data_IF_682800127589
#
_entry.id   IF_682800127589
#
_cell.length_a   1.000
_cell.length_b   1.000
_cell.length_c   1.000
_cell.angle_alpha   90.00
_cell.angle_beta   90.00
_cell.angle_gamma   90.00
#
_symmetry.space_group_name_H-M   'P 1'
#
loop_
_entity.id
_entity.type
_entity.pdbx_description
1 polymer ?
#
# COMPACT_ATOMS: atom_id res chain seq x y z
N UNK A 1 11.29 -83.78 -70.59
CA UNK A 1 10.76 -82.33 -70.79
C UNK A 1 10.38 -81.65 -69.24
N UNK A 2 11.22 -81.80 -68.29
CA UNK A 2 10.82 -81.13 -67.01
C UNK A 2 10.10 -79.78 -67.01
N UNK A 3 8.99 -79.52 -66.76
CA UNK A 3 8.46 -78.47 -67.09
C UNK A 3 8.22 -77.24 -65.81
N UNK A 4 9.16 -76.82 -65.38
CA UNK A 4 10.18 -75.32 -64.70
C UNK A 4 9.19 -74.58 -65.19
N UNK A 5 8.01 -73.79 -64.29
CA UNK A 5 7.25 -72.36 -64.56
C UNK A 5 7.33 -71.88 -62.85
N UNK A 6 8.19 -71.12 -62.74
CA UNK A 6 8.26 -70.08 -61.82
C UNK A 6 6.82 -69.66 -61.09
N UNK A 7 6.14 -70.21 -59.59
CA UNK A 7 4.44 -69.70 -59.09
C UNK A 7 5.43 -68.20 -58.49
N UNK A 8 5.22 -67.17 -59.05
CA UNK A 8 5.75 -66.00 -58.51
C UNK A 8 4.38 -65.37 -57.72
N UNK A 9 4.90 -65.61 -56.19
CA UNK A 9 3.37 -65.25 -55.51
C UNK A 9 3.74 -63.77 -55.10
N UNK A 10 2.86 -62.56 -55.64
CA UNK A 10 3.31 -61.00 -54.89
C UNK A 10 1.91 -61.00 -53.69
N UNK A 11 3.19 -60.92 -52.54
CA UNK A 11 1.65 -60.53 -51.62
C UNK A 11 2.18 -58.87 -51.40
N UNK A 12 0.82 -58.37 -51.77
CA UNK A 12 1.02 -56.98 -51.38
C UNK A 12 0.32 -56.38 -50.27
N UNK A 13 1.20 -55.92 -49.25
CA UNK A 13 0.84 -55.26 -48.70
C UNK A 13 0.37 -53.99 -48.35
N UNK A 14 -1.01 -53.75 -48.26
CA UNK A 14 -1.46 -52.47 -48.28
C UNK A 14 -1.55 -52.14 -46.91
N UNK A 15 -0.39 -50.73 -46.91
CA UNK A 15 -0.81 -50.04 -45.77
C UNK A 15 -1.97 -49.14 -45.84
N UNK A 16 -3.05 -49.42 -44.79
CA UNK A 16 -3.81 -48.57 -44.72
C UNK A 16 -3.27 -47.18 -44.25
N UNK A 17 -3.39 -46.20 -45.09
CA UNK A 17 -3.06 -44.23 -45.04
C UNK A 17 -3.94 -44.38 -43.77
N UNK A 18 -3.18 -44.12 -42.64
CA UNK A 18 -3.26 -43.13 -41.43
C UNK A 18 -4.27 -42.18 -41.97
N UNK A 19 -5.23 -41.33 -41.21
CA UNK A 19 -6.47 -40.81 -41.77
C UNK A 19 -5.34 -39.41 -40.98
N UNK A 20 -4.68 -38.63 -41.54
CA UNK A 20 -3.81 -37.66 -41.78
C UNK A 20 -3.82 -36.30 -42.42
N UNK A 21 -5.16 -36.69 -42.60
CA UNK A 21 -5.67 -35.16 -43.36
C UNK A 21 -6.67 -34.28 -42.78
N UNK A 22 -6.95 -34.68 -41.83
CA UNK A 22 -8.46 -34.12 -41.20
C UNK A 22 -7.58 -32.80 -40.09
N UNK A 23 -6.49 -32.91 -39.62
CA UNK A 23 -5.97 -32.10 -38.36
C UNK A 23 -6.18 -30.72 -38.52
N UNK A 24 -5.96 -30.60 -40.02
CA UNK A 24 -5.83 -28.96 -40.17
C UNK A 24 -7.17 -28.79 -40.52
N UNK A 25 -8.08 -29.43 -41.04
CA UNK A 25 -9.48 -29.02 -40.73
C UNK A 25 -10.24 -28.77 -39.70
N UNK A 26 -9.59 -29.13 -38.37
CA UNK A 26 -9.99 -29.09 -37.41
C UNK A 26 -10.01 -28.04 -36.79
N UNK A 27 -7.83 -27.46 -36.76
CA UNK A 27 -7.81 -26.38 -36.85
C UNK A 27 -8.47 -25.34 -37.04
N UNK A 28 -9.28 -25.58 -38.73
CA UNK A 28 -9.55 -24.38 -39.76
C UNK A 28 -11.01 -24.06 -39.02
N UNK A 29 -11.74 -24.70 -38.22
CA UNK A 29 -12.96 -25.10 -38.25
C UNK A 29 -12.96 -24.16 -36.64
N UNK A 30 -12.14 -24.56 -35.74
CA UNK A 30 -12.25 -23.87 -34.41
C UNK A 30 -11.60 -22.32 -34.69
N UNK A 31 -10.96 -22.09 -35.73
CA UNK A 31 -10.22 -20.71 -36.68
C UNK A 31 -11.83 -20.55 -37.08
N UNK A 32 -12.68 -20.53 -37.59
CA UNK A 32 -13.53 -19.92 -38.24
C UNK A 32 -14.91 -19.86 -37.08
N UNK A 33 -15.00 -20.69 -36.28
CA UNK A 33 -15.46 -20.92 -34.68
C UNK A 33 -15.78 -19.27 -34.38
N UNK A 34 -14.27 -19.22 -34.03
CA UNK A 34 -13.78 -18.11 -32.91
C UNK A 34 -14.28 -16.75 -33.65
N UNK A 35 -13.35 -16.53 -34.96
CA UNK A 35 -14.20 -15.35 -35.98
C UNK A 35 -15.53 -15.02 -35.70
N UNK A 36 -16.30 -16.72 -36.26
CA UNK A 36 -17.87 -16.20 -35.48
C UNK A 36 -18.52 -15.73 -34.53
N UNK A 37 -17.67 -16.09 -33.30
CA UNK A 37 -18.10 -15.66 -32.14
C UNK A 37 -17.57 -14.41 -31.85
N UNK A 38 -16.55 -14.02 -32.73
CA UNK A 38 -16.14 -12.39 -32.21
C UNK A 38 -16.87 -11.44 -33.15
N UNK A 39 -17.18 -12.18 -34.64
CA UNK A 39 -17.81 -11.07 -35.34
C UNK A 39 -19.56 -10.57 -34.71
N UNK A 40 -19.91 -12.17 -33.49
CA UNK A 40 -21.62 -11.76 -33.13
C UNK A 40 -21.18 -10.82 -32.05
N UNK A 41 -20.06 -10.63 -31.35
CA UNK A 41 -20.02 -10.13 -30.14
C UNK A 41 -19.96 -8.57 -30.51
N UNK A 42 -18.85 -8.32 -31.81
CA UNK A 42 -19.21 -7.23 -32.34
C UNK A 42 -20.46 -6.97 -33.00
N UNK A 43 -21.23 -7.01 -33.54
CA UNK A 43 -22.40 -7.47 -33.79
C UNK A 43 -23.21 -6.58 -32.70
N UNK A 44 -23.34 -7.68 -31.61
CA UNK A 44 -24.12 -7.46 -30.46
C UNK A 44 -23.70 -5.90 -30.16
N UNK A 45 -22.43 -5.49 -29.30
CA UNK A 45 -21.89 -4.33 -29.27
C UNK A 45 -22.60 -2.92 -30.56
N UNK A 46 -22.61 -3.52 -31.73
CA UNK A 46 -22.90 -2.54 -32.31
C UNK A 46 -24.83 -2.32 -32.32
N UNK A 47 -25.67 -2.96 -31.93
CA UNK A 47 -26.39 -3.02 -32.20
C UNK A 47 -27.32 -2.60 -30.90
N UNK A 48 -26.10 -3.00 -29.35
CA UNK A 48 -26.83 -2.28 -28.03
C UNK A 48 -26.56 -0.62 -27.64
N UNK A 49 -27.33 -0.37 -27.38
CA UNK A 49 -27.55 1.35 -27.26
C UNK A 49 -26.18 1.94 -25.89
N UNK A 50 -26.35 2.95 -26.06
CA UNK A 50 -25.24 3.42 -25.09
C UNK A 50 -25.18 3.27 -23.55
N UNK A 51 -26.78 3.29 -23.29
CA UNK A 51 -26.78 2.72 -21.95
C UNK A 51 -26.90 1.00 -21.33
N UNK A 52 -27.04 0.04 -22.63
CA UNK A 52 -26.89 -1.14 -22.03
C UNK A 52 -25.39 -1.39 -22.50
N UNK A 53 -24.81 -0.67 -23.35
CA UNK A 53 -22.87 -0.85 -23.04
C UNK A 53 -22.54 -0.26 -21.38
N UNK A 54 -23.05 0.59 -20.77
CA UNK A 54 -22.59 0.86 -19.64
C UNK A 54 -23.07 -0.13 -18.47
N UNK A 55 -24.38 -0.30 -18.79
CA UNK A 55 -24.90 -1.54 -17.67
C UNK A 55 -24.03 -3.19 -17.27
N UNK A 56 -23.79 -3.43 -18.81
CA UNK A 56 -22.95 -4.33 -18.86
C UNK A 56 -21.41 -4.22 -18.43
N UNK A 57 -20.92 -3.20 -18.34
CA UNK A 57 -19.49 -2.59 -18.19
C UNK A 57 -19.43 -2.25 -16.93
N UNK A 58 -20.85 -1.97 -15.94
CA UNK A 58 -21.11 -2.22 -14.77
C UNK A 58 -20.72 -3.66 -13.78
N UNK A 59 -21.58 -4.78 -14.82
CA UNK A 59 -21.68 -5.82 -14.28
C UNK A 59 -20.13 -6.81 -14.32
N UNK A 60 -19.13 -6.37 -15.37
CA UNK A 60 -17.98 -6.70 -15.52
C UNK A 60 -16.77 -6.27 -14.64
N UNK A 61 -17.32 -4.67 -14.43
CA UNK A 61 -16.53 -3.99 -13.16
C UNK A 61 -16.92 -4.48 -11.82
N UNK A 62 -17.92 -4.59 -11.22
CA UNK A 62 -18.69 -5.14 -10.00
C UNK A 62 -19.65 -5.67 -9.69
N UNK A 63 -19.59 -7.20 -10.32
CA UNK A 63 -20.04 -8.20 -10.43
C UNK A 63 -21.01 -8.41 -9.06
N UNK A 64 -21.05 -8.13 -7.88
CA UNK A 64 -21.37 -8.06 -6.45
C UNK A 64 -22.33 -7.68 -6.46
N UNK A 65 -21.86 -5.90 -7.05
CA UNK A 65 -23.09 -4.93 -6.70
C UNK A 65 -24.27 -5.09 -7.70
N UNK A 66 -24.38 -6.11 -8.55
CA UNK A 66 -25.29 -6.09 -9.80
C UNK A 66 -26.56 -6.78 -9.16
N UNK A 67 -26.28 -7.83 -8.19
CA UNK A 67 -27.09 -8.75 -8.07
C UNK A 67 -28.20 -8.69 -6.75
N UNK A 68 -28.24 -7.13 -6.28
CA UNK A 68 -29.26 -7.34 -5.05
C UNK A 68 -30.37 -6.77 -6.11
N UNK A 69 -30.21 -6.43 -6.90
CA UNK A 69 -31.55 -5.14 -7.44
C UNK A 69 -32.05 -5.56 -9.14
N UNK A 70 -32.70 -6.84 -9.44
CA UNK A 70 -33.67 -6.83 -9.88
C UNK A 70 -32.81 -7.83 -11.05
N UNK A 71 -34.25 -9.11 -11.52
CA UNK A 71 -33.93 -9.79 -12.56
C UNK A 71 -32.80 -10.42 -13.36
N UNK A 72 -32.33 -11.64 -12.96
CA UNK A 72 -30.91 -11.88 -13.97
C UNK A 72 -30.87 -12.09 -15.56
N UNK A 73 -31.70 -11.59 -15.83
CA UNK A 73 -32.20 -11.32 -17.57
C UNK A 73 -32.01 -9.64 -18.05
N UNK A 74 -31.39 -9.40 -18.92
CA UNK A 74 -31.07 -8.13 -19.71
C UNK A 74 -31.77 -8.04 -20.56
N UNK A 75 -33.21 -8.76 -21.06
CA UNK A 75 -34.47 -8.43 -22.24
C UNK A 75 -35.40 -8.62 -21.21
N UNK A 76 -36.59 -7.49 -21.50
CA UNK A 76 -37.80 -7.73 -20.89
C UNK A 76 -38.55 -8.08 -21.50
N UNK A 77 -39.35 -9.55 -21.53
CA UNK A 77 -40.28 -10.31 -22.37
C UNK A 77 -41.86 -9.99 -21.40
N UNK A 78 -41.85 -8.60 -21.13
CA UNK A 78 -43.61 -8.57 -20.64
C UNK A 78 -44.16 -9.71 -19.48
N UNK A 79 -43.15 -10.04 -18.39
CA UNK A 79 -43.97 -10.81 -18.05
C UNK A 79 -43.91 -10.20 -16.38
N UNK A 80 -44.95 -9.59 -15.93
CA UNK A 80 -45.04 -9.63 -14.22
C UNK A 80 -44.81 -10.43 -13.86
N UNK A 81 -43.82 -10.11 -12.67
CA UNK A 81 -43.60 -11.13 -11.57
C UNK A 81 -44.67 -11.00 -10.11
N UNK A 82 -45.09 -12.12 -10.45
CA UNK A 82 -45.73 -12.86 -8.85
C UNK A 82 -44.54 -13.37 -8.03
N UNK A 83 -44.85 -12.99 -6.50
CA UNK A 83 -43.80 -13.25 -5.58
C UNK A 83 -44.26 -15.34 -5.48
N UNK A 84 -43.53 -15.93 -5.26
CA UNK A 84 -44.14 -16.94 -4.89
C UNK A 84 -44.15 -17.59 -3.61
N UNK A 85 -45.22 -18.47 -3.41
CA UNK A 85 -45.64 -18.38 -1.58
C UNK A 85 -44.22 -19.35 -1.25
N UNK A 86 -43.91 -19.56 0.34
CA UNK A 86 -43.00 -19.41 1.10
C UNK A 86 -42.69 -20.84 1.47
N UNK A 87 -44.03 -22.06 0.72
CA UNK A 87 -43.93 -23.00 1.26
C UNK A 87 -44.06 -23.85 -0.21
N UNK A 88 -43.21 -24.71 -1.07
CA UNK A 88 -43.22 -25.67 -2.02
C UNK A 88 -43.10 -26.82 -1.07
N UNK A 89 -43.85 -27.92 -1.60
CA UNK A 89 -44.25 -29.15 -0.72
C UNK A 89 -43.09 -30.48 -1.31
N UNK A 90 -42.13 -29.66 -1.99
CA UNK A 90 -40.65 -30.98 -1.90
C UNK A 90 -39.82 -30.77 -0.64
N UNK A 91 -39.30 -31.81 -0.56
CA UNK A 91 -38.37 -32.29 0.55
C UNK A 91 -36.96 -31.50 0.10
N UNK A 92 -36.21 -30.93 0.88
CA UNK A 92 -34.92 -29.82 0.67
C UNK A 92 -33.63 -31.12 -0.12
N UNK A 93 -33.72 -30.43 -1.65
CA UNK A 93 -32.77 -30.74 -2.23
C UNK A 93 -31.57 -29.73 -1.75
N UNK A 94 -31.14 -29.60 -1.11
CA UNK A 94 -29.50 -28.82 -1.07
C UNK A 94 -29.08 -28.11 -2.16
N UNK A 95 -29.11 -27.56 -2.31
CA UNK A 95 -28.58 -27.35 -3.26
C UNK A 95 -27.29 -26.35 -3.17
N UNK A 96 -26.08 -27.07 -2.90
CA UNK A 96 -25.06 -26.84 -2.75
C UNK A 96 -24.33 -25.40 -4.28
N UNK A 97 -24.95 -24.19 -3.73
CA UNK A 97 -23.68 -23.54 -4.59
C UNK A 97 -22.15 -23.91 -4.84
N UNK A 98 -21.97 -24.04 -5.86
CA UNK A 98 -20.43 -24.01 -5.92
C UNK A 98 -20.22 -22.31 -5.63
N UNK A 99 -19.62 -21.95 -4.21
CA UNK A 99 -18.18 -21.21 -4.45
C UNK A 99 -17.52 -21.90 -4.75
N UNK A 100 -17.33 -21.45 -6.37
CA UNK A 100 -16.03 -21.48 -6.98
C UNK A 100 -15.35 -20.03 -6.29
N UNK A 101 -15.28 -20.66 -5.21
CA UNK A 101 -13.31 -19.29 -5.03
C UNK A 101 -12.89 -19.64 -6.02
N UNK A 102 -12.96 -18.95 -6.93
CA UNK A 102 -11.61 -18.35 -7.87
C UNK A 102 -10.49 -18.20 -7.02
N UNK A 103 -9.48 -18.48 -6.99
CA UNK A 103 -8.40 -18.39 -6.21
C UNK A 103 -7.89 -16.73 -7.20
N UNK A 104 -8.37 -15.95 -6.69
CA UNK A 104 -7.55 -14.40 -6.92
C UNK A 104 -6.27 -14.42 -6.09
N UNK A 105 -5.16 -15.06 -6.96
CA UNK A 105 -3.61 -15.07 -6.14
C UNK A 105 -3.97 -13.70 -5.14
N UNK A 106 -3.89 -13.98 -3.97
CA UNK A 106 -3.73 -12.60 -2.42
C UNK A 106 -3.13 -11.12 -3.23
N UNK A 107 -1.54 -11.70 -3.16
CA UNK A 107 -0.68 -10.69 -4.09
C UNK A 107 -0.80 -9.93 -5.50
N UNK A 108 -2.01 -10.58 -6.31
CA UNK A 108 -2.26 -10.09 -7.41
C UNK A 108 -3.36 -8.79 -7.26
N UNK A 109 -4.02 -9.16 -6.12
CA UNK A 109 -5.01 -8.03 -5.70
C UNK A 109 -4.20 -6.57 -4.92
N UNK A 110 -3.45 -7.45 -4.06
CA UNK A 110 -2.70 -6.49 -3.71
C UNK A 110 -1.55 -5.61 -4.39
N UNK A 111 -1.12 -6.16 -5.67
CA UNK A 111 -0.30 -5.03 -6.59
C UNK A 111 -1.19 -4.58 -7.18
N UNK A 112 -2.37 -4.69 -7.49
CA UNK A 112 -3.48 -4.05 -8.01
C UNK A 112 -3.51 -2.31 -7.58
N UNK A 113 -4.14 -2.85 -5.93
CA UNK A 113 -4.60 -1.96 -5.27
C UNK A 113 -3.18 -1.09 -5.31
N UNK A 114 -2.42 -1.60 -4.71
CA UNK A 114 -1.14 -0.61 -4.88
C UNK A 114 -0.79 0.47 -6.21
N UNK A 115 -1.15 0.03 -7.12
CA UNK A 115 -1.29 0.78 -8.14
C UNK A 115 -1.94 1.68 -8.53
N UNK A 116 -3.51 1.45 -8.16
CA UNK A 116 -4.19 2.54 -7.93
C UNK A 116 -4.15 3.68 -6.82
N UNK A 117 -3.72 3.34 -5.83
CA UNK A 117 -2.86 3.62 -5.02
C UNK A 117 -1.66 4.82 -4.77
N UNK A 118 -1.00 4.13 -5.52
CA UNK A 118 -0.01 5.33 -6.25
C UNK A 118 -0.46 6.17 -7.53
N UNK A 119 -1.24 5.57 -8.37
CA UNK A 119 -1.66 6.93 -9.20
C UNK A 119 -3.14 7.79 -8.82
N UNK A 120 -3.27 7.26 -7.29
CA UNK A 120 -4.15 8.38 -6.41
C UNK A 120 -3.00 9.36 -6.10
N UNK A 121 -2.11 9.31 -5.38
CA UNK A 121 -1.28 9.78 -5.08
C UNK A 121 -0.81 11.06 -5.91
N UNK A 122 -0.48 10.21 -7.07
CA UNK A 122 0.35 11.42 -8.17
C UNK A 122 -0.89 12.03 -8.35
N UNK A 123 -1.95 12.23 -8.72
CA UNK A 123 -3.25 13.09 -9.18
C UNK A 123 -2.87 13.82 -8.03
N UNK A 124 -2.82 13.36 -6.99
CA UNK A 124 -3.34 14.52 -5.46
C UNK A 124 -1.85 15.33 -5.25
N UNK A 125 -0.34 14.98 -6.02
CA UNK A 125 0.44 15.47 -6.09
C UNK A 125 0.10 16.68 -6.73
N UNK A 126 0.02 16.25 -8.26
CA UNK A 126 -0.89 17.52 -9.37
C UNK A 126 -1.62 18.65 -8.40
N UNK A 127 -2.89 18.28 -7.89
CA UNK A 127 -3.65 18.65 -7.40
C UNK A 127 -2.94 19.91 -6.37
N UNK A 128 -1.92 19.26 -5.64
CA UNK A 128 -1.07 20.38 -4.51
C UNK A 128 -0.60 21.71 -5.06
N UNK A 129 0.40 20.83 -6.42
CA UNK A 129 1.19 21.51 -7.29
C UNK A 129 0.18 22.97 -7.81
N UNK A 130 -0.78 22.45 -8.85
CA UNK A 130 -1.57 23.86 -9.10
C UNK A 130 -2.07 24.40 -7.77
N UNK A 131 -2.66 23.61 -6.78
CA UNK A 131 -3.41 24.72 -5.92
C UNK A 131 -2.21 25.63 -5.19
N UNK A 132 -1.26 25.31 -5.56
CA UNK A 132 -0.04 26.21 -4.87
C UNK A 132 0.15 27.32 -5.58
N UNK A 133 0.56 26.82 -7.20
CA UNK A 133 0.52 27.69 -8.23
C UNK A 133 -0.80 29.11 -8.38
N UNK A 134 -1.98 28.23 -7.90
CA UNK A 134 -3.32 29.26 -8.49
C UNK A 134 -3.53 30.19 -7.29
N UNK A 135 -2.99 29.57 -6.32
CA UNK A 135 -3.20 30.38 -4.63
C UNK A 135 -2.40 31.44 -4.52
N UNK A 136 -2.42 32.93 -4.91
CA UNK A 136 -1.70 33.94 -4.68
C UNK A 136 -0.81 33.94 -3.50
N UNK A 137 -1.61 33.39 -1.84
CA UNK A 137 -0.96 33.65 -0.54
C UNK A 137 0.04 31.96 -0.93
N UNK A 138 -0.09 31.24 -1.61
CA UNK A 138 0.58 29.81 -1.12
C UNK A 138 1.75 29.97 -2.05
N UNK A 139 1.46 31.01 -3.78
CA UNK A 139 2.36 31.07 -4.37
C UNK A 139 3.91 31.87 -3.90
N UNK A 140 3.67 32.78 -2.82
CA UNK A 140 4.67 33.18 -2.25
C UNK A 140 5.38 32.51 -1.02
N UNK A 141 5.01 31.13 -0.53
CA UNK A 141 5.53 30.19 -0.20
C UNK A 141 6.22 28.57 -0.70
N UNK A 142 6.06 29.09 -2.13
CA UNK A 142 6.27 27.87 -2.73
C UNK A 142 8.10 27.42 -2.54
N UNK A 143 8.94 28.31 -2.37
CA UNK A 143 9.92 27.66 -2.01
C UNK A 143 10.51 27.15 -0.83
N UNK A 144 9.17 27.18 0.24
CA UNK A 144 8.74 26.12 1.09
C UNK A 144 8.43 25.20 1.78
N UNK A 145 7.59 24.98 0.46
CA UNK A 145 6.81 24.02 0.30
C UNK A 145 7.75 23.08 -0.46
N UNK A 146 7.67 21.62 -0.49
CA UNK A 146 8.14 20.42 -1.04
C UNK A 146 7.25 19.55 -0.75
N UNK A 147 6.96 18.66 -2.29
CA UNK A 147 6.30 17.76 -2.53
C UNK A 147 7.36 16.44 -2.79
N UNK A 148 6.71 15.01 -2.12
CA UNK A 148 7.58 14.44 -2.69
C UNK A 148 7.21 12.79 -2.20
N UNK A 149 6.99 11.58 -2.91
CA UNK A 149 6.41 10.34 -2.76
C UNK A 149 7.57 9.47 -2.97
N UNK A 150 7.38 9.08 -1.45
CA UNK A 150 8.04 8.14 -0.37
C UNK A 150 6.99 6.87 -0.51
N UNK A 151 8.06 5.77 -0.27
CA UNK A 151 7.40 4.75 0.07
C UNK A 151 6.04 4.67 1.01
N UNK A 152 6.37 5.81 2.30
CA UNK A 152 5.12 5.57 3.24
C UNK A 152 3.65 6.35 2.33
N UNK A 153 4.57 7.34 1.19
CA UNK A 153 3.00 7.75 0.82
C UNK A 153 3.44 9.40 0.50
N UNK A 154 2.71 9.92 0.15
CA UNK A 154 3.07 11.74 -0.24
C UNK A 154 3.32 12.32 0.71
N UNK A 155 5.18 12.67 1.12
CA UNK A 155 4.88 13.95 1.72
C UNK A 155 4.92 15.31 1.56
N UNK A 156 4.15 15.88 2.31
CA UNK A 156 4.51 17.72 2.33
C UNK A 156 4.88 18.31 3.59
N UNK A 157 6.29 18.59 2.93
CA UNK A 157 7.41 19.28 3.51
C UNK A 157 6.84 20.97 3.74
N UNK A 158 6.90 21.57 4.83
CA UNK A 158 6.96 22.77 4.94
C UNK A 158 7.93 23.21 6.04
N UNK A 159 8.73 23.98 5.79
CA UNK A 159 10.41 24.14 6.13
C UNK A 159 10.17 26.00 6.35
N UNK A 160 10.70 26.26 7.60
CA UNK A 160 11.32 27.60 8.23
C UNK A 160 12.05 28.27 6.94
N UNK A 161 11.87 29.65 6.64
CA UNK A 161 12.84 30.68 6.66
C UNK A 161 13.42 31.56 7.30
N UNK A 162 14.57 32.04 7.53
CA UNK A 162 14.97 32.72 8.58
C UNK A 162 14.12 34.04 8.26
N UNK A 163 13.82 34.62 6.99
CA UNK A 163 12.72 35.64 7.09
C UNK A 163 10.92 35.34 7.63
N UNK A 164 10.82 34.26 7.27
CA UNK A 164 9.35 33.79 7.00
C UNK A 164 9.60 32.67 8.13
N UNK A 165 9.14 32.82 9.21
CA UNK A 165 9.00 31.40 10.30
C UNK A 165 6.94 31.07 10.32
N UNK A 166 7.61 30.06 10.38
CA UNK A 166 6.12 29.08 10.57
C UNK A 166 5.35 29.49 11.77
N UNK A 167 6.27 29.32 13.19
CA UNK A 167 5.57 29.52 14.52
C UNK A 167 6.72 31.24 15.17
N UNK A 168 5.99 31.44 16.18
CA UNK A 168 6.29 32.07 16.93
C UNK A 168 7.74 31.84 17.17
N UNK A 169 8.84 32.73 17.75
CA UNK A 169 10.21 32.29 18.62
C UNK A 169 9.77 31.31 19.62
N UNK A 170 10.08 30.24 20.08
CA UNK A 170 10.55 29.46 21.06
C UNK A 170 8.74 28.84 21.62
N UNK A 171 8.17 28.96 20.38
CA UNK A 171 6.73 29.01 20.65
C UNK A 171 5.70 27.69 19.60
N UNK A 172 4.53 27.23 19.74
CA UNK A 172 3.83 25.86 19.05
C UNK A 172 2.96 27.18 18.39
N UNK A 173 2.65 28.37 18.66
CA UNK A 173 1.75 29.44 18.34
C UNK A 173 1.92 29.38 16.68
N UNK A 174 0.64 29.52 15.38
CA UNK A 174 1.08 29.47 14.09
C UNK A 174 1.22 31.08 13.92
N UNK A 175 1.89 31.47 12.92
CA UNK A 175 1.81 32.27 12.28
C UNK A 175 0.55 32.20 11.14
N UNK A 176 0.23 33.34 11.13
CA UNK A 176 -1.73 33.09 10.06
C UNK A 176 -0.97 33.17 9.04
N UNK A 177 0.03 33.31 8.22
CA UNK A 177 0.49 33.14 7.06
C UNK A 177 0.57 31.22 7.23
N UNK A 178 1.39 30.67 7.72
CA UNK A 178 1.37 29.47 7.97
C UNK A 178 -0.03 28.80 8.41
N UNK A 179 -0.77 29.01 8.99
CA UNK A 179 -2.66 28.68 9.45
C UNK A 179 -3.14 28.77 8.05
N UNK A 180 -3.17 29.86 7.17
CA UNK A 180 -4.17 30.21 5.92
C UNK A 180 -3.31 28.96 5.11
N UNK A 181 -2.28 28.26 5.21
CA UNK A 181 -1.36 27.51 4.15
C UNK A 181 -1.96 26.16 4.78
N UNK A 182 -1.91 25.60 5.88
CA UNK A 182 -2.75 24.59 6.19
C UNK A 182 -4.10 24.33 6.03
N UNK A 183 -4.81 25.56 6.25
CA UNK A 183 -5.80 25.79 5.84
C UNK A 183 -6.30 25.21 4.48
N UNK A 184 -6.01 25.90 3.45
CA UNK A 184 -5.93 25.93 2.10
C UNK A 184 -5.89 24.61 1.45
N UNK A 185 -4.62 23.87 1.90
CA UNK A 185 -4.28 22.43 1.78
C UNK A 185 -5.10 21.55 1.95
N UNK A 186 -5.92 21.69 3.36
CA UNK A 186 -6.96 20.91 4.28
C UNK A 186 -7.66 20.40 3.16
N UNK A 187 -8.51 20.96 2.46
CA UNK A 187 -9.55 20.79 1.34
C UNK A 187 -8.77 19.73 0.08
N UNK A 188 -7.98 19.70 -0.25
CA UNK A 188 -6.95 18.75 -0.97
C UNK A 188 -7.16 18.20 -0.37
N UNK A 189 -6.27 17.33 0.71
CA UNK A 189 -5.95 16.40 1.50
C UNK A 189 -7.13 15.63 1.62
N UNK A 190 -8.29 16.38 1.95
CA UNK A 190 -9.43 15.85 2.53
C UNK A 190 -10.06 14.53 1.22
N UNK A 191 -9.56 15.08 0.07
CA UNK A 191 -10.07 14.10 -0.89
C UNK A 191 -9.98 13.04 -1.41
N UNK A 192 -8.84 12.66 -0.96
CA UNK A 192 -8.29 10.78 -0.66
C UNK A 192 -8.61 10.65 0.66
N UNK A 193 -9.10 9.20 0.27
CA UNK A 193 -9.39 8.10 1.83
C UNK A 193 -7.99 7.78 2.63
N UNK A 194 -7.46 8.61 2.35
CA UNK A 194 -6.00 7.98 3.30
C UNK A 194 -5.54 8.98 4.72
N UNK A 195 -5.05 8.40 5.75
CA UNK A 195 -5.16 8.49 6.96
C UNK A 195 -3.60 9.86 6.32
N UNK A 196 -3.28 10.53 7.67
CA UNK A 196 -2.64 11.40 7.64
C UNK A 196 -0.94 11.09 8.69
N UNK A 197 -0.34 10.88 8.88
CA UNK A 197 0.62 11.16 9.55
C UNK A 197 1.26 12.23 10.09
N UNK A 198 1.43 13.47 10.84
CA UNK A 198 2.04 14.76 11.65
C UNK A 198 3.01 14.62 11.92
N UNK A 199 4.04 15.16 11.40
CA UNK A 199 5.70 14.99 11.92
C UNK A 199 6.26 16.60 12.36
N UNK A 200 6.66 16.96 13.37
CA UNK A 200 7.70 18.11 13.75
C UNK A 200 8.96 18.37 13.89
N UNK A 201 9.48 18.43 13.70
CA UNK A 201 11.13 19.16 13.61
C UNK A 201 11.25 20.30 13.84
N UNK A 202 12.77 20.52 14.27
CA UNK A 202 13.20 21.50 15.27
C UNK A 202 14.90 21.45 14.73
N UNK A 203 15.23 22.74 14.93
CA UNK A 203 17.15 22.82 14.77
C UNK A 203 17.53 22.70 15.88
N UNK A 204 19.01 22.30 15.95
CA UNK A 204 19.50 21.66 17.23
C UNK A 204 19.72 22.99 18.32
N UNK A 205 19.23 24.43 17.81
CA UNK A 205 19.62 25.26 18.89
C UNK A 205 18.74 24.81 20.05
N UNK A 206 19.43 25.19 20.97
CA UNK A 206 18.95 24.60 22.79
C UNK A 206 17.80 25.97 22.81
N UNK A 207 16.50 24.98 23.69
CA UNK A 207 15.39 26.04 23.87
C UNK A 207 15.50 26.88 25.22
N UNK A 208 15.36 28.11 24.65
CA UNK A 208 15.44 29.06 25.77
C UNK A 208 14.42 29.11 26.99
N UNK A 209 14.15 28.31 27.11
CA UNK A 209 12.60 28.30 28.17
C UNK A 209 13.26 27.92 29.53
N UNK A 210 12.14 27.70 30.56
CA UNK A 210 11.82 27.45 31.88
C UNK A 210 11.43 26.35 31.92
N UNK A 211 12.22 25.02 32.77
CA UNK A 211 11.74 23.84 33.32
C UNK A 211 12.13 22.44 32.43
N UNK A 212 11.51 21.64 32.38
CA UNK A 212 12.01 20.51 31.45
C UNK A 212 11.47 20.56 30.40
N UNK A 213 10.63 21.87 29.82
CA UNK A 213 10.21 21.70 28.44
C UNK A 213 11.61 22.00 27.52
N UNK A 214 11.70 21.13 26.44
CA UNK A 214 12.85 21.33 25.49
C UNK A 214 12.26 21.47 23.90
N UNK A 215 13.29 20.97 23.12
CA UNK A 215 12.86 20.51 21.59
C UNK A 215 12.04 19.47 21.24
N UNK A 216 11.81 18.42 22.27
CA UNK A 216 11.16 17.54 22.26
C UNK A 216 9.51 17.42 22.26
N UNK A 217 9.44 18.67 23.50
CA UNK A 217 7.89 19.29 23.75
C UNK A 217 7.57 20.45 22.59
N UNK A 218 8.12 20.98 22.12
CA UNK A 218 8.32 22.07 21.37
C UNK A 218 7.77 21.58 20.08
N UNK A 219 8.79 20.26 19.35
CA UNK A 219 8.54 19.59 18.17
C UNK A 219 7.00 18.88 17.97
N UNK A 220 6.32 18.49 19.00
CA UNK A 220 5.11 17.78 19.41
C UNK A 220 4.24 18.45 19.44
N UNK A 221 4.35 19.66 20.10
CA UNK A 221 3.45 20.87 20.24
C UNK A 221 3.06 21.34 18.81
N UNK A 222 4.29 21.59 18.07
CA UNK A 222 4.07 22.07 16.78
C UNK A 222 3.45 21.43 15.53
N UNK A 223 3.92 19.89 15.69
CA UNK A 223 2.87 19.21 15.14
C UNK A 223 1.54 19.00 15.31
N UNK A 224 0.89 18.94 16.30
CA UNK A 224 0.07 19.52 17.13
C UNK A 224 -0.95 20.80 17.04
N UNK A 225 -0.42 21.68 16.64
CA UNK A 225 -1.14 22.69 16.42
C UNK A 225 -1.09 22.85 14.95
N UNK A 226 -0.27 22.26 13.85
CA UNK A 226 -0.37 22.03 12.51
C UNK A 226 -1.71 21.21 12.46
N UNK A 227 -1.59 20.43 13.32
CA UNK A 227 -3.32 19.06 13.51
C UNK A 227 -4.27 19.81 13.26
N UNK A 228 -4.22 20.77 14.81
CA UNK A 228 -5.68 21.72 14.80
C UNK A 228 -6.08 22.31 13.45
N UNK A 229 -5.23 23.28 13.15
CA UNK A 229 -5.22 24.23 11.94
C UNK A 229 -5.68 23.24 10.48
N UNK A 230 -5.22 22.02 10.37
CA UNK A 230 -6.15 21.22 9.67
C UNK A 230 -7.11 20.86 9.81
N UNK A 231 -7.54 20.23 10.76
CA UNK A 231 -9.08 20.11 11.39
C UNK A 231 -9.72 21.81 11.41
N UNK A 232 -9.36 22.34 11.35
CA UNK A 232 -10.25 23.77 10.95
C UNK A 232 -10.20 24.49 9.92
N UNK A 233 -9.90 23.70 9.02
CA UNK A 233 -9.69 23.51 7.50
C UNK A 233 -10.91 21.97 7.10
N UNK A 234 -11.32 21.79 7.71
CA UNK A 234 -12.42 20.76 7.50
C UNK A 234 -11.64 19.26 7.25
N UNK A 235 -10.22 19.38 7.85
CA UNK A 235 -9.61 17.69 7.56
C UNK A 235 -10.53 16.88 8.92
N UNK A 236 -10.83 15.56 8.34
CA UNK A 236 -11.31 14.77 9.44
C UNK A 236 -10.85 14.37 10.63
N UNK A 237 -10.88 14.74 12.10
CA UNK A 237 -9.84 14.25 12.85
C UNK A 237 -9.95 12.77 12.81
N UNK A 238 -10.72 12.10 13.30
CA UNK A 238 -10.44 10.40 12.81
C UNK A 238 -9.46 10.23 11.37
N UNK A 239 -9.09 10.85 10.58
CA UNK A 239 -8.23 10.57 9.38
C UNK A 239 -6.84 11.04 10.12
N UNK A 240 -6.71 11.70 11.34
CA UNK A 240 -4.88 11.45 11.68
C UNK A 240 -4.75 10.04 12.42
N UNK A 241 -3.58 9.92 11.64
CA UNK A 241 -3.37 8.10 12.06
C UNK A 241 -2.17 8.55 13.29
N UNK A 242 -1.44 9.55 13.38
CA UNK A 242 -0.43 9.95 14.46
C UNK A 242 -0.21 11.04 14.04
N UNK A 243 0.56 12.15 15.46
CA UNK A 243 1.32 12.87 15.54
C UNK A 243 2.61 12.61 16.17
N UNK A 244 3.93 12.74 15.81
CA UNK A 244 5.47 12.84 16.09
C UNK A 244 5.50 14.45 16.51
N UNK A 245 6.57 13.89 17.56
CA UNK A 245 8.24 15.11 17.25
C UNK A 245 9.24 14.63 17.45
N UNK A 246 10.13 14.98 16.62
CA UNK A 246 11.29 14.43 16.80
C UNK A 246 12.77 15.56 17.26
N UNK A 247 12.30 16.35 17.24
CA UNK A 247 13.16 17.54 18.00
C UNK A 247 14.26 17.57 16.72
N UNK A 248 15.31 17.77 16.82
CA UNK A 248 16.76 18.08 16.07
C UNK A 248 17.64 16.45 15.94
N UNK A 249 16.29 15.52 16.30
CA UNK A 249 17.15 13.96 16.02
C UNK A 249 16.90 13.74 14.54
N UNK A 250 16.78 14.92 13.89
CA UNK A 250 16.26 14.12 12.37
C UNK A 250 16.57 15.62 11.86
N UNK A 251 17.64 16.16 11.30
CA UNK A 251 18.23 17.31 10.61
C UNK A 251 18.00 17.04 9.09
N UNK A 252 17.74 18.23 8.31
CA UNK A 252 17.80 18.40 7.10
C UNK A 252 18.93 18.73 6.10
N UNK A 253 19.58 19.75 6.99
CA UNK A 253 20.96 20.21 6.71
C UNK A 253 21.69 19.55 8.16
N UNK A 254 22.35 18.31 7.83
CA UNK A 254 23.24 17.70 8.49
C UNK A 254 24.67 18.58 8.83
N UNK A 255 24.89 19.56 7.91
CA UNK A 255 26.33 20.12 8.00
C UNK A 255 26.27 21.52 8.73
N UNK A 256 25.07 22.27 8.93
CA UNK A 256 24.58 23.62 9.94
C UNK A 256 23.56 22.47 10.67
N UNK A 257 23.62 22.17 11.57
CA UNK A 257 22.54 21.95 13.01
C UNK A 257 21.60 22.60 13.50
N UNK A 258 22.12 24.33 13.24
CA UNK A 258 21.40 25.69 13.80
C UNK A 258 20.57 26.81 12.75
N UNK A 259 20.21 25.41 11.29
CA UNK A 259 19.87 26.02 10.01
C UNK A 259 18.42 25.92 10.12
N UNK A 260 17.60 27.29 9.75
CA UNK A 260 16.32 27.41 10.07
C UNK A 260 15.44 25.95 9.29
N UNK A 261 16.06 25.94 8.11
CA UNK A 261 15.70 24.77 7.13
C UNK A 261 15.34 23.61 7.89
N UNK A 262 16.21 23.31 9.10
CA UNK A 262 15.53 21.75 10.17
C UNK A 262 14.14 22.21 10.78
N UNK A 263 13.64 23.61 11.05
CA UNK A 263 12.47 23.80 11.95
C UNK A 263 11.49 23.73 10.34
N UNK A 264 10.96 22.19 10.90
CA UNK A 264 9.90 21.68 9.54
C UNK A 264 9.02 21.25 9.99
N UNK A 265 7.80 20.88 9.49
CA UNK A 265 6.60 20.25 9.47
C UNK A 265 6.26 19.28 8.05
N UNK A 266 6.28 17.85 8.98
CA UNK A 266 5.62 16.85 7.46
C UNK A 266 4.70 16.25 7.86
N UNK A 267 3.74 16.21 7.02
CA UNK A 267 2.57 15.94 6.72
C UNK A 267 2.48 14.91 5.58
N UNK A 268 2.50 13.57 6.09
CA UNK A 268 2.54 12.49 5.08
C UNK A 268 0.87 11.54 4.91
N UNK A 269 0.55 11.81 3.38
CA UNK A 269 -0.73 11.56 3.27
C UNK A 269 -0.41 9.92 3.32
N UNK A 270 -0.56 9.19 3.91
CA UNK A 270 -0.26 6.85 4.21
C UNK A 270 -0.76 6.31 3.09
N UNK A 271 0.01 5.73 2.58
CA UNK A 271 -0.50 4.41 1.84
C UNK A 271 -1.26 3.49 2.84
N UNK A 272 -2.00 2.93 2.52
CA UNK A 272 -2.96 1.58 3.03
C UNK A 272 -1.80 0.60 4.20
N UNK A 273 -0.80 0.35 3.20
CA UNK A 273 0.58 -0.46 3.67
C UNK A 273 1.20 0.62 4.72
N UNK A 274 1.59 1.43 4.61
CA UNK A 274 1.97 2.12 6.06
C UNK A 274 1.15 2.90 6.99
N UNK A 275 -0.17 2.82 6.79
CA UNK A 275 -1.13 3.00 7.77
C UNK A 275 -1.35 1.94 8.13
N UNK A 276 -1.68 0.63 8.07
CA UNK A 276 -1.92 -0.58 8.48
C UNK A 276 -0.52 -1.11 9.80
N UNK A 277 0.60 -0.83 8.98
CA UNK A 277 1.77 -0.66 9.67
C UNK A 277 2.06 0.32 11.16
N UNK A 278 1.48 0.81 10.90
CA UNK A 278 1.55 2.39 12.31
C UNK A 278 0.09 1.56 13.29
N UNK A 279 -1.13 1.43 12.46
CA UNK A 279 -1.95 0.88 13.39
C UNK A 279 -1.63 -0.22 14.13
N UNK A 280 -0.75 -1.40 13.48
CA UNK A 280 -0.67 -2.62 14.23
C UNK A 280 -1.27 -3.90 13.79
N UNK A 281 -2.05 -3.40 12.39
CA UNK A 281 -3.08 -4.60 12.14
C UNK A 281 -2.01 -5.17 11.05
N UNK A 282 -1.24 -6.04 11.44
CA UNK A 282 -0.23 -6.73 10.91
C UNK A 282 -1.10 -7.59 9.57
N UNK A 283 -0.97 -8.07 8.52
CA UNK A 283 -1.60 -8.96 7.76
C UNK A 283 -1.46 -10.24 8.72
N UNK A 284 -2.04 -11.07 8.36
CA UNK A 284 -2.46 -12.42 9.02
C UNK A 284 -1.22 -13.11 8.34
N UNK A 285 -0.17 -13.14 9.10
CA UNK A 285 1.52 -14.03 8.73
C UNK A 285 0.56 -15.28 8.14
N UNK A 286 1.27 -15.87 7.11
CA UNK A 286 0.80 -16.95 6.15
C UNK A 286 1.33 -18.19 7.13
N UNK A 287 0.04 -18.68 7.82
CA UNK A 287 0.27 -19.89 8.18
C UNK A 287 1.24 -21.11 7.46
N UNK A 288 2.30 -21.65 7.89
CA UNK A 288 2.66 -22.36 7.17
C UNK A 288 1.40 -24.09 7.05
N UNK A 289 0.63 -24.00 5.44
CA UNK A 289 0.07 -25.11 5.54
C UNK A 289 0.48 -26.20 6.01
N UNK A 290 -0.65 -26.90 6.96
CA UNK A 290 0.37 -27.79 7.36
C UNK A 290 -0.23 -29.22 6.71
N UNK A 291 1.25 -29.77 5.66
CA UNK A 291 1.41 -30.27 4.29
C UNK A 291 2.56 -30.85 4.33
N UNK A 292 2.59 -32.05 4.84
CA UNK A 292 4.18 -32.56 3.86
C UNK A 292 5.47 -32.81 4.64
N UNK A 293 5.51 -32.21 6.29
CA UNK A 293 6.56 -32.77 6.52
C UNK A 293 7.33 -34.39 6.98
N UNK A 294 8.42 -34.75 6.66
CA UNK A 294 8.64 -36.14 6.78
C UNK A 294 8.34 -36.24 8.03
N UNK A 295 8.22 -37.45 9.17
CA UNK A 295 8.34 -37.66 10.42
C UNK A 295 10.13 -37.62 10.96
N UNK A 296 10.30 -36.18 11.29
CA UNK A 296 11.62 -35.70 12.19
C UNK A 296 11.70 -34.54 12.57
N UNK A 297 11.07 -33.66 12.10
CA UNK A 297 11.63 -32.24 12.49
C UNK A 297 11.07 -31.66 13.33
N UNK A 298 11.01 -31.28 14.22
CA UNK A 298 10.63 -30.30 16.08
C UNK A 298 11.31 -29.00 15.65
N UNK A 299 10.23 -28.14 15.65
CA UNK A 299 10.82 -26.31 14.98
C UNK A 299 12.01 -26.06 15.94
N UNK A 300 12.75 -25.90 15.80
CA UNK A 300 13.85 -24.99 16.17
C UNK A 300 13.51 -23.74 16.94
N UNK A 301 13.79 -24.00 18.51
CA UNK A 301 13.72 -22.51 19.27
C UNK A 301 14.61 -21.75 18.70
N UNK A 302 14.56 -20.64 18.44
CA UNK A 302 15.37 -19.46 17.77
C UNK A 302 16.60 -18.86 19.11
N UNK A 303 16.31 -19.62 20.38
CA UNK A 303 17.25 -19.23 21.51
C UNK A 303 18.35 -20.95 21.73
N UNK A 304 17.85 -21.88 21.04
CA UNK A 304 19.09 -23.26 21.12
C UNK A 304 19.97 -22.77 20.67
N UNK A 305 21.45 -22.97 21.51
CA UNK A 305 22.62 -23.16 21.68
C UNK A 305 22.21 -24.05 20.44
N UNK A 306 23.65 -23.97 19.45
CA UNK A 306 23.94 -25.07 18.64
C UNK A 306 24.87 -26.28 19.18
N UNK A 307 24.58 -27.70 18.62
CA UNK A 307 25.34 -28.57 20.06
C UNK A 307 26.60 -28.37 19.57
N UNK A 308 27.32 -28.49 21.26
CA UNK A 308 28.82 -28.36 21.02
C UNK A 308 29.53 -26.97 21.60
N UNK A 309 28.67 -26.10 21.96
CA UNK A 309 28.94 -24.54 22.77
C UNK A 309 28.79 -24.94 24.22
N UNK A 310 29.70 -24.94 24.91
CA UNK A 310 28.92 -25.00 26.28
C UNK A 310 28.85 -23.20 26.65
N UNK A 311 27.48 -23.09 27.69
CA UNK A 311 27.29 -21.82 27.69
C UNK A 311 28.65 -21.31 28.54
N UNK A 312 29.45 -19.44 27.89
CA UNK A 312 30.19 -19.42 28.67
C UNK A 312 30.00 -18.96 30.39
N UNK A 313 31.05 -18.96 30.92
CA UNK A 313 31.13 -19.26 32.87
C UNK A 313 30.70 -17.86 32.97
N UNK A 314 29.25 -17.83 34.18
CA UNK A 314 29.63 -16.25 34.31
C UNK A 314 30.28 -15.40 34.91
N UNK A 315 31.72 -15.65 35.36
CA UNK A 315 32.82 -14.41 35.52
C UNK A 315 33.45 -14.20 34.06
N UNK A 316 32.81 -14.55 32.85
CA UNK A 316 33.84 -14.08 31.33
C UNK A 316 32.81 -13.28 31.02
N UNK A 317 31.62 -13.55 31.08
CA UNK A 317 30.63 -12.32 30.42
C UNK A 317 30.61 -11.44 31.29
N UNK A 318 30.79 -11.26 32.72
CA UNK A 318 31.31 -10.40 33.70
C UNK A 318 32.37 -9.60 33.47
N UNK A 319 33.66 -10.03 32.90
CA UNK A 319 34.63 -9.24 32.53
C UNK A 319 34.84 -8.82 30.92
N UNK A 320 33.78 -9.42 29.77
CA UNK A 320 33.38 -8.71 28.70
C UNK A 320 32.26 -7.79 28.99
N UNK A 321 31.54 -7.60 29.92
CA UNK A 321 30.54 -6.41 29.90
C UNK A 321 31.14 -5.28 30.32
N UNK A 322 32.56 -5.88 31.43
CA UNK A 322 33.25 -4.55 32.00
C UNK A 322 34.51 -3.66 31.08
N UNK A 323 35.09 -4.84 30.29
CA UNK A 323 35.37 -4.21 28.99
C UNK A 323 35.31 -3.12 27.99
N UNK A 324 33.71 -2.82 28.36
CA UNK A 324 33.16 -1.63 27.78
C UNK A 324 33.19 -0.28 28.54
N UNK A 325 33.28 -0.49 29.78
CA UNK A 325 33.31 0.84 30.72
C UNK A 325 34.55 1.52 30.96
N UNK A 326 35.65 1.23 30.66
CA UNK A 326 36.99 1.92 30.91
C UNK A 326 37.09 2.81 29.52
N UNK A 327 36.15 3.62 29.49
CA UNK A 327 36.21 4.49 28.07
C UNK A 327 35.91 6.03 28.42
N UNK A 328 36.23 6.32 30.29
CA UNK A 328 36.78 7.76 29.78
C UNK A 328 36.51 8.14 31.29
N UNK A 329 37.52 9.12 32.08
CA UNK A 329 37.39 10.92 32.19
C UNK A 329 38.53 10.58 33.16
N UNK A 330 39.37 11.57 32.63
CA UNK A 330 40.21 12.43 33.76
C UNK A 330 39.66 13.85 34.24
N UNK A 331 39.62 13.88 35.03
CA UNK A 331 38.97 15.13 35.71
C UNK A 331 40.32 16.10 36.18
N UNK A 332 40.51 17.14 36.03
CA UNK A 332 41.75 17.83 36.38
C UNK A 332 41.90 18.72 37.22
N UNK A 333 41.91 18.06 38.61
CA UNK A 333 42.24 19.25 39.96
C UNK A 333 42.80 18.72 41.06
N UNK A 334 43.57 19.81 40.73
CA UNK A 334 44.39 20.13 42.78
C UNK A 334 45.45 19.14 43.25
N UNK A 335 46.20 20.04 44.23
CA UNK A 335 47.81 19.28 44.18
C UNK A 335 48.05 18.62 45.68
N UNK A 336 49.34 18.51 45.91
CA UNK A 336 50.53 18.14 46.68
C UNK A 336 50.11 16.68 47.72
N UNK A 337 51.69 15.97 47.71
CA UNK A 337 52.71 16.74 48.29
C UNK A 337 53.72 15.49 48.58
N UNK A 338 54.53 15.64 48.37
CA UNK A 338 55.69 14.68 49.37
C UNK A 338 56.29 13.25 48.73
N UNK A 339 57.56 13.16 48.10
CA UNK A 339 58.44 12.90 48.36
C UNK A 339 60.10 13.17 48.01
#
# INVERSE_FOLDING_TARGET
>A
MENNQPIIIKRVKRFAAGHHGGAWKIAFADFATAMMAFFLVLWLMSTATPEQKIAIAGYFKDPIGFSESGTPFVIDLGGSPQLAPERTINPEIKTESPQEKIPIERDTVESMAEQVEQERLELLLQELQTKVEENPQLLKFKDQISFEITPEGLRIQITDAANRPMFDSGSARLKPYFEDILLAMADTIKAVPNKISISGHTDAKPYAGQGDFGNWELSANRANAARRALVAGSYPDPQVARVVGFASSQLFDHQDPFNPVNRRIDIVVLTKKAQRAIEGDQPPTPQPTPGAGAPGEVPADPNAIPPGQEPLPAHELRQKLNLFDDGGVKDPTVPGTGS
#
